data_IF_993930550336
#
_entry.id   IF_993930550336
#
_cell.length_a   1.000
_cell.length_b   1.000
_cell.length_c   1.000
_cell.angle_alpha   90.00
_cell.angle_beta   90.00
_cell.angle_gamma   90.00
#
_symmetry.space_group_name_H-M   'P 1'
#
loop_
_entity.id
_entity.type
_entity.pdbx_description
1 polymer ?
#
# COMPACT_ATOMS: atom_id res chain seq x y z
N UNK A 1 -1.27 -27.63 -79.76
CA UNK A 1 -0.92 -27.33 -78.87
C UNK A 1 -1.87 -25.66 -78.53
N UNK A 2 -2.22 -25.19 -77.50
CA UNK A 2 -2.04 -23.89 -77.25
C UNK A 2 -2.45 -24.13 -76.05
N UNK A 3 -0.84 -24.05 -75.32
CA UNK A 3 -1.29 -24.43 -73.48
C UNK A 3 -1.29 -22.58 -73.18
N UNK A 4 -2.66 -22.44 -72.39
CA UNK A 4 -2.88 -20.93 -71.64
C UNK A 4 -1.79 -21.22 -70.65
N UNK A 5 -1.05 -20.09 -69.98
CA UNK A 5 -0.82 -19.75 -69.21
C UNK A 5 -1.96 -19.45 -67.83
N UNK A 6 -1.92 -20.16 -66.26
CA UNK A 6 -2.65 -20.28 -65.42
C UNK A 6 -1.86 -18.68 -64.87
N UNK A 7 -2.56 -17.79 -64.79
CA UNK A 7 -1.67 -16.38 -63.80
C UNK A 7 -2.80 -16.77 -62.50
N UNK A 8 -2.35 -16.63 -61.54
CA UNK A 8 -2.89 -16.86 -60.07
C UNK A 8 -2.69 -16.13 -58.67
N UNK A 9 -2.99 -14.46 -59.10
CA UNK A 9 -2.60 -13.88 -58.09
C UNK A 9 -3.00 -14.75 -56.91
N UNK A 10 -2.83 -14.63 -55.89
CA UNK A 10 -3.01 -15.40 -54.10
C UNK A 10 -2.84 -14.07 -52.91
N UNK A 11 -3.90 -13.88 -52.54
CA UNK A 11 -3.71 -13.22 -51.00
C UNK A 11 -3.97 -14.32 -50.04
N UNK A 12 -2.70 -14.72 -49.18
CA UNK A 12 -3.51 -16.38 -48.29
C UNK A 12 -3.89 -15.14 -46.55
N UNK A 13 -4.96 -15.10 -46.36
CA UNK A 13 -5.27 -14.67 -45.20
C UNK A 13 -5.15 -16.30 -44.25
N UNK A 14 -4.83 -16.06 -43.07
CA UNK A 14 -4.53 -17.18 -42.18
C UNK A 14 -5.09 -16.83 -41.03
N UNK A 15 -5.90 -17.17 -40.35
CA UNK A 15 -6.76 -17.80 -39.04
C UNK A 15 -5.82 -18.63 -38.06
N UNK A 16 -5.22 -17.81 -37.26
CA UNK A 16 -4.83 -19.18 -36.26
C UNK A 16 -5.62 -19.09 -35.01
N UNK A 17 -6.03 -19.91 -34.69
CA UNK A 17 -6.62 -20.36 -32.91
C UNK A 17 -5.58 -21.07 -32.26
N UNK A 18 -6.00 -20.04 -31.11
CA UNK A 18 -4.98 -20.88 -30.03
C UNK A 18 -6.62 -21.85 -29.61
N UNK A 19 -5.95 -22.86 -29.05
CA UNK A 19 -6.97 -23.46 -28.05
C UNK A 19 -6.76 -23.87 -26.77
N UNK A 20 -6.95 -23.33 -25.47
CA UNK A 20 -6.60 -24.15 -24.67
C UNK A 20 -7.77 -24.54 -24.14
N UNK A 21 -8.21 -26.35 -23.94
CA UNK A 21 -8.64 -27.51 -23.48
C UNK A 21 -9.18 -26.79 -22.06
N UNK A 22 -9.88 -26.16 -21.77
CA UNK A 22 -10.51 -26.01 -20.69
C UNK A 22 -12.17 -25.99 -20.59
N UNK A 23 -12.68 -26.58 -20.17
CA UNK A 23 -14.14 -26.66 -19.99
C UNK A 23 -14.78 -25.58 -19.21
N UNK A 24 -15.72 -24.84 -19.77
CA UNK A 24 -16.36 -23.37 -19.37
C UNK A 24 -16.94 -24.33 -17.96
N UNK A 25 -16.05 -23.27 -17.08
CA UNK A 25 -17.01 -22.96 -15.91
C UNK A 25 -18.23 -22.15 -15.77
N UNK A 26 -19.33 -22.63 -15.44
CA UNK A 26 -20.88 -22.13 -15.95
C UNK A 26 -20.32 -20.37 -15.62
N UNK A 27 -21.52 -19.71 -16.41
CA UNK A 27 -21.85 -18.90 -15.94
C UNK A 27 -22.51 -18.42 -14.50
N UNK A 28 -21.80 -17.68 -13.73
CA UNK A 28 -21.92 -16.80 -12.74
C UNK A 28 -21.74 -15.89 -12.54
N UNK A 29 -22.57 -15.03 -13.35
CA UNK A 29 -22.38 -12.90 -13.56
C UNK A 29 -22.78 -12.85 -12.01
N UNK A 30 -21.53 -12.47 -11.45
CA UNK A 30 -22.50 -11.34 -10.12
C UNK A 30 -23.38 -11.01 -10.14
N UNK A 31 -24.65 -11.78 -9.20
CA UNK A 31 -26.33 -10.93 -9.13
C UNK A 31 -26.06 -9.35 -8.82
N UNK A 32 -25.63 -8.47 -10.03
CA UNK A 32 -26.59 -7.05 -9.84
C UNK A 32 -27.65 -7.35 -9.25
N UNK A 33 -27.73 -6.72 -7.85
CA UNK A 33 -29.56 -6.74 -7.70
C UNK A 33 -29.84 -5.37 -7.93
N UNK A 34 -30.38 -5.35 -9.33
CA UNK A 34 -31.07 -4.31 -9.98
C UNK A 34 -32.25 -3.61 -9.36
N UNK A 35 -32.25 -3.97 -7.64
CA UNK A 35 -33.27 -3.26 -7.13
C UNK A 35 -32.65 -2.60 -5.92
N UNK A 36 -31.45 -2.07 -5.76
CA UNK A 36 -31.18 -1.07 -5.71
C UNK A 36 -30.65 0.12 -6.32
N UNK A 37 -31.64 1.57 -6.17
CA UNK A 37 -30.86 2.65 -6.73
C UNK A 37 -29.42 2.98 -6.94
N UNK A 38 -28.92 3.76 -7.64
CA UNK A 38 -27.53 4.34 -7.55
C UNK A 38 -27.11 4.22 -6.49
N UNK A 39 -26.46 2.97 -5.19
CA UNK A 39 -25.82 3.36 -4.45
C UNK A 39 -24.42 4.35 -4.35
N UNK A 40 -24.98 5.61 -3.17
CA UNK A 40 -23.98 6.89 -3.34
C UNK A 40 -22.46 6.25 -3.34
N UNK A 41 -22.29 5.23 -2.84
CA UNK A 41 -21.00 4.40 -2.29
C UNK A 41 -21.17 2.91 -3.50
N UNK A 42 -19.70 3.44 -3.89
CA UNK A 42 -19.78 1.99 -5.06
C UNK A 42 -19.05 1.16 -3.38
N UNK A 43 -19.63 0.01 -3.50
CA UNK A 43 -19.58 -0.85 -1.98
C UNK A 43 -19.33 -2.14 -2.89
N UNK A 44 -18.68 -2.82 -3.80
CA UNK A 44 -18.47 -4.26 -4.13
C UNK A 44 -18.39 -5.03 -3.32
N UNK A 45 -17.78 -5.42 -2.04
CA UNK A 45 -17.13 -6.38 -0.94
C UNK A 45 -18.69 -6.27 0.09
N UNK A 46 -19.58 -5.23 0.01
CA UNK A 46 -20.38 -5.10 1.02
C UNK A 46 -19.94 -4.71 2.82
N UNK A 47 -18.69 -4.21 2.81
CA UNK A 47 -18.07 -4.56 4.19
C UNK A 47 -18.72 -2.59 4.57
N UNK A 48 -19.32 -2.18 3.92
CA UNK A 48 -19.58 -0.76 4.41
C UNK A 48 -18.73 0.59 4.50
N UNK A 49 -17.52 -0.15 3.34
CA UNK A 49 -17.20 1.26 3.03
C UNK A 49 -17.09 1.79 1.46
N UNK A 50 -16.35 2.23 1.07
CA UNK A 50 -16.40 2.97 -0.54
C UNK A 50 -15.33 2.05 -0.85
N UNK A 51 -15.58 1.32 -2.44
CA UNK A 51 -14.18 0.80 -2.89
C UNK A 51 -13.16 0.69 -3.31
N UNK A 52 -12.77 2.50 -2.97
CA UNK A 52 -11.92 3.36 -3.08
C UNK A 52 -11.20 3.46 -1.42
N UNK A 53 -11.31 3.25 -0.42
CA UNK A 53 -10.99 3.13 0.71
C UNK A 53 -10.64 1.89 1.57
N UNK A 54 -11.36 0.50 0.81
CA UNK A 54 -10.86 -0.76 0.70
C UNK A 54 -9.26 -0.95 0.10
N UNK A 55 -8.96 -0.50 -1.22
CA UNK A 55 -7.73 -0.34 -1.94
C UNK A 55 -6.53 1.05 -1.01
N UNK A 56 -7.29 1.84 -0.39
CA UNK A 56 -6.13 2.64 0.24
C UNK A 56 -5.91 2.29 1.18
N UNK A 57 -4.32 2.65 1.26
CA UNK A 57 -3.54 2.35 2.48
C UNK A 57 -4.08 3.33 3.82
N UNK A 58 -4.24 2.43 4.71
CA UNK A 58 -5.35 2.55 6.19
C UNK A 58 -4.02 2.37 6.74
N UNK A 59 -4.52 2.79 8.30
CA UNK A 59 -4.08 2.44 9.48
C UNK A 59 -4.53 0.88 10.39
N UNK A 60 -3.62 -0.47 9.87
CA UNK A 60 -3.78 -1.32 10.46
C UNK A 60 -3.17 -2.07 11.60
N UNK A 61 -2.34 -3.38 11.84
CA UNK A 61 -1.88 -4.03 12.66
C UNK A 61 -1.23 -2.88 13.61
N UNK A 62 -1.64 -2.89 14.88
CA UNK A 62 -1.06 -2.44 16.13
C UNK A 62 -0.14 -2.86 16.65
N UNK A 63 1.67 -2.36 16.40
CA UNK A 63 2.56 -3.10 16.04
C UNK A 63 3.10 -2.73 17.59
N UNK A 64 2.73 -1.73 18.46
CA UNK A 64 3.33 -1.36 19.72
C UNK A 64 2.14 -0.64 20.24
N UNK A 65 2.16 -0.93 21.55
CA UNK A 65 1.64 -0.29 22.71
C UNK A 65 1.49 0.16 24.03
N UNK A 66 1.89 1.59 24.77
CA UNK A 66 1.57 1.49 26.00
C UNK A 66 0.59 2.71 26.51
N UNK A 67 -0.29 2.43 27.43
CA UNK A 67 -1.05 3.30 27.96
C UNK A 67 -0.53 4.17 29.27
N UNK A 68 0.94 3.27 29.75
CA UNK A 68 1.55 3.92 30.69
C UNK A 68 0.99 3.66 32.09
N UNK A 69 0.18 2.94 32.30
CA UNK A 69 -0.48 2.31 33.52
C UNK A 69 0.21 1.15 34.41
N UNK A 70 1.21 0.47 33.32
CA UNK A 70 2.45 -0.20 33.91
C UNK A 70 3.82 0.60 34.23
N UNK A 71 4.65 -0.69 34.85
CA UNK A 71 5.80 -0.23 34.94
C UNK A 71 6.70 0.15 33.48
N UNK A 72 7.47 1.78 33.77
CA UNK A 72 8.00 2.35 32.62
C UNK A 72 8.99 1.41 31.95
N UNK A 73 9.77 0.90 33.06
CA UNK A 73 10.71 0.48 32.70
C UNK A 73 11.01 -1.39 31.92
N UNK A 74 9.37 -1.80 31.75
CA UNK A 74 9.30 -3.27 30.92
C UNK A 74 9.44 -2.94 29.30
N UNK A 75 8.72 -1.65 28.91
CA UNK A 75 8.85 -1.10 27.59
C UNK A 75 9.50 -0.14 27.41
N UNK A 76 10.23 0.56 28.32
CA UNK A 76 10.73 2.16 27.78
C UNK A 76 12.38 1.92 28.86
N UNK A 77 13.15 2.56 27.93
CA UNK A 77 14.62 3.37 28.73
C UNK A 77 14.44 4.82 29.52
N UNK A 78 14.21 5.53 30.69
CA UNK A 78 13.76 6.51 31.17
C UNK A 78 15.35 6.98 31.56
N UNK A 79 15.50 8.27 31.13
CA UNK A 79 16.62 9.22 31.67
C UNK A 79 16.27 10.69 32.28
N UNK A 80 17.15 11.00 32.77
CA UNK A 80 16.88 12.51 33.38
C UNK A 80 16.06 12.65 34.22
N UNK A 81 14.80 13.50 33.93
CA UNK A 81 14.00 13.41 34.70
C UNK A 81 12.32 12.65 34.24
N UNK A 82 12.25 11.65 33.28
CA UNK A 82 11.71 10.62 32.56
C UNK A 82 11.17 10.02 33.78
N UNK A 83 9.68 10.01 34.41
CA UNK A 83 9.63 8.97 34.96
C UNK A 83 7.60 8.64 34.65
N UNK A 84 7.42 7.77 36.10
CA UNK A 84 5.86 7.23 36.00
C UNK A 84 5.41 8.20 36.52
N UNK A 85 4.45 8.86 36.17
CA UNK A 85 3.80 10.11 37.62
C UNK A 85 2.29 9.48 37.72
N UNK A 86 1.61 9.43 38.95
CA UNK A 86 0.53 8.79 39.22
C UNK A 86 -0.86 10.07 40.08
N UNK A 87 -1.15 11.18 39.09
CA UNK A 87 -2.23 12.16 39.23
C UNK A 87 -1.71 13.38 40.59
N UNK A 88 -0.42 13.62 40.37
CA UNK A 88 -0.06 14.26 41.48
C UNK A 88 0.39 16.09 40.77
N UNK A 89 0.08 15.99 39.72
CA UNK A 89 1.01 17.01 39.01
C UNK A 89 -0.51 17.74 37.78
N UNK A 90 -0.96 16.94 37.40
CA UNK A 90 -1.78 16.80 36.08
C UNK A 90 -3.79 16.37 36.62
N UNK A 91 -4.19 17.57 36.88
CA UNK A 91 -5.57 16.63 37.65
C UNK A 91 -7.27 16.50 36.47
N UNK A 92 -6.10 16.98 35.10
CA UNK A 92 -7.28 16.58 34.03
C UNK A 92 -6.68 15.55 33.37
N UNK A 93 -7.33 14.72 32.95
CA UNK A 93 -7.18 13.38 32.49
C UNK A 93 -7.52 13.41 30.98
N UNK A 94 -6.66 12.74 30.16
CA UNK A 94 -7.01 12.66 28.64
C UNK A 94 -9.01 11.94 28.27
N UNK A 95 -9.31 12.83 27.48
CA UNK A 95 -10.74 12.92 27.12
C UNK A 95 -11.98 11.41 27.33
N UNK A 96 -10.78 10.86 26.58
CA UNK A 96 -11.04 9.03 25.86
C UNK A 96 -10.64 7.83 26.44
N UNK A 97 -10.28 7.70 27.51
CA UNK A 97 -9.48 6.73 28.08
C UNK A 97 -9.95 5.98 29.51
N UNK A 98 -10.25 4.76 29.56
CA UNK A 98 -10.90 3.68 30.84
C UNK A 98 -9.79 3.52 31.85
N UNK A 99 -10.02 3.19 33.19
CA UNK A 99 -10.76 4.88 33.80
C UNK A 99 -9.45 6.34 33.59
N UNK A 100 -9.73 7.35 34.01
CA UNK A 100 -8.76 8.15 33.51
C UNK A 100 -6.98 8.15 33.80
N UNK A 101 -6.34 8.13 33.08
CA UNK A 101 -5.00 7.17 33.11
C UNK A 101 -4.61 7.42 34.36
N UNK A 102 -3.71 6.20 34.89
CA UNK A 102 -3.59 5.87 36.38
C UNK A 102 -2.48 6.54 36.83
N UNK A 103 -1.83 6.37 35.84
CA UNK A 103 -0.32 7.58 35.63
C UNK A 103 -0.09 7.36 34.03
N UNK A 104 0.99 8.22 33.92
CA UNK A 104 1.51 8.69 32.21
C UNK A 104 2.91 9.02 32.52
N UNK A 105 3.69 8.56 31.31
CA UNK A 105 5.38 9.40 31.50
C UNK A 105 5.39 10.61 31.63
N UNK A 106 5.72 11.28 32.19
CA UNK A 106 5.99 12.54 32.45
C UNK A 106 7.84 12.97 33.27
N UNK A 107 7.85 13.95 32.52
CA UNK A 107 9.97 14.80 32.32
C UNK A 107 9.18 15.97 33.37
N UNK A 108 9.84 15.81 34.50
CA UNK A 108 9.26 17.06 35.73
C UNK A 108 9.89 16.34 36.84
N UNK A 109 10.15 16.68 38.37
CA UNK A 109 10.50 16.28 39.04
C UNK A 109 9.19 15.43 40.49
N UNK A 110 8.21 15.53 40.09
CA UNK A 110 7.35 14.60 40.30
C UNK A 110 6.60 15.36 41.37
N UNK A 111 5.87 14.14 42.21
CA UNK A 111 4.58 14.96 43.09
C UNK A 111 5.46 16.08 44.17
N UNK A 112 6.11 15.99 44.60
CA UNK A 112 6.69 17.75 45.43
C UNK A 112 6.75 18.63 44.43
N UNK A 113 7.46 18.48 43.43
CA UNK A 113 7.93 19.78 42.64
C UNK A 113 7.17 19.44 40.57
N UNK A 114 5.46 19.55 40.56
CA UNK A 114 5.93 19.72 39.16
C UNK A 114 6.27 20.52 38.23
N UNK A 115 7.62 20.43 38.19
CA UNK A 115 8.23 21.53 37.25
C UNK A 115 9.29 20.67 37.00
N UNK A 116 10.19 20.79 35.84
CA UNK A 116 11.28 20.24 35.31
C UNK A 116 12.85 21.27 36.07
N UNK A 117 12.62 22.37 36.83
CA UNK A 117 13.57 23.43 37.06
C UNK A 117 14.24 22.70 38.35
N UNK A 118 15.39 21.84 37.87
CA UNK A 118 17.16 21.55 38.90
C UNK A 118 17.48 22.48 39.19
N UNK A 119 17.79 23.74 38.81
CA UNK A 119 18.34 25.25 38.87
C UNK A 119 19.50 24.58 37.65
N UNK A 120 19.64 24.25 37.15
CA UNK A 120 20.84 23.70 35.88
C UNK A 120 20.00 23.40 34.79
N UNK A 121 20.69 23.24 33.56
CA UNK A 121 20.30 22.73 32.53
C UNK A 121 20.13 20.83 32.29
N UNK A 122 18.88 20.39 32.37
CA UNK A 122 18.33 19.23 32.37
C UNK A 122 18.15 19.01 31.20
N UNK A 123 18.52 17.38 30.54
CA UNK A 123 17.67 16.66 29.53
C UNK A 123 17.86 14.91 29.80
N UNK A 124 16.79 14.41 29.01
CA UNK A 124 16.47 13.51 28.99
C UNK A 124 15.50 12.20 27.86
N UNK A 125 15.95 11.18 27.64
CA UNK A 125 15.41 10.79 26.96
C UNK A 125 14.03 9.51 27.17
N UNK A 126 12.89 9.32 26.80
CA UNK A 126 12.25 7.93 27.28
C UNK A 126 11.85 7.48 25.97
N UNK A 127 12.91 6.33 26.02
CA UNK A 127 13.06 6.00 24.23
C UNK A 127 13.03 4.40 24.67
N UNK A 128 12.47 3.79 23.90
CA UNK A 128 11.73 2.18 23.40
C UNK A 128 12.89 1.16 23.76
N UNK A 129 12.76 0.13 24.53
CA UNK A 129 14.03 -1.22 25.04
C UNK A 129 13.99 -1.62 23.94
N UNK A 130 12.86 -2.00 23.10
CA UNK A 130 12.63 -2.97 21.77
C UNK A 130 12.19 -2.68 20.59
N UNK A 131 13.02 -2.86 19.58
CA UNK A 131 12.33 -2.56 18.18
C UNK A 131 11.36 -3.45 17.86
N UNK A 132 10.19 -2.43 16.68
CA UNK A 132 9.46 -3.00 16.24
C UNK A 132 9.46 -3.19 14.65
N UNK A 133 8.93 -4.30 13.65
CA UNK A 133 8.81 -3.75 12.21
C UNK A 133 7.72 -3.34 12.30
N UNK A 134 8.43 -2.28 10.76
CA UNK A 134 7.07 -2.02 9.99
C UNK A 134 6.89 -2.54 8.85
N UNK A 135 5.75 -2.81 8.46
CA UNK A 135 5.32 -3.10 6.91
C UNK A 135 5.79 -2.79 5.78
N UNK A 136 5.89 -3.05 4.86
CA UNK A 136 6.63 -2.33 3.79
C UNK A 136 6.00 -1.20 3.38
N UNK A 137 4.73 -0.98 3.42
CA UNK A 137 3.90 -0.11 3.45
C UNK A 137 4.49 1.26 4.26
N UNK A 138 4.64 1.14 5.30
CA UNK A 138 5.04 2.10 6.19
C UNK A 138 4.48 2.00 7.64
N UNK A 139 3.74 2.91 8.24
CA UNK A 139 3.25 2.92 9.49
C UNK A 139 3.12 4.16 10.12
N UNK A 140 2.77 5.02 11.70
CA UNK A 140 2.67 5.75 12.09
C UNK A 140 2.62 5.69 13.71
N UNK A 141 3.04 6.89 14.42
CA UNK A 141 3.20 6.75 15.83
C UNK A 141 1.68 7.73 16.04
N UNK A 142 0.83 7.35 17.40
CA UNK A 142 0.38 7.86 18.07
C UNK A 142 0.47 8.30 19.41
N UNK A 143 0.09 9.19 19.66
CA UNK A 143 -0.09 9.40 21.51
C UNK A 143 -0.37 10.87 21.92
N UNK A 144 -1.59 10.70 23.12
CA UNK A 144 -1.56 11.98 24.13
C UNK A 144 -0.72 12.89 24.38
N UNK A 145 -0.43 14.08 24.04
CA UNK A 145 0.70 14.85 24.47
C UNK A 145 0.12 16.02 25.56
N UNK A 146 0.79 15.98 26.39
CA UNK A 146 0.47 17.65 27.02
C UNK A 146 2.10 18.21 27.66
N UNK A 147 2.04 19.46 27.06
CA UNK A 147 3.46 20.09 27.69
C UNK A 147 3.53 21.70 27.74
N UNK A 148 4.25 21.58 28.78
CA UNK A 148 4.35 23.47 29.03
C UNK A 148 6.17 23.53 29.58
N UNK A 149 6.22 24.18 28.39
CA UNK A 149 7.60 25.05 28.26
C UNK A 149 7.67 26.53 28.43
N UNK A 150 8.85 27.15 28.45
CA UNK A 150 9.41 28.54 28.44
C UNK A 150 8.74 29.60 27.03
N UNK A 151 7.74 28.20 26.05
CA UNK A 151 7.33 28.88 24.65
C UNK A 151 8.36 30.17 24.27
N UNK A 152 9.28 29.67 23.83
CA UNK A 152 10.14 30.55 23.47
C UNK A 152 11.22 29.84 22.26
N UNK A 153 11.14 30.19 21.01
CA UNK A 153 11.85 29.55 20.12
C UNK A 153 13.59 29.16 20.23
N UNK A 154 14.16 27.92 20.48
CA UNK A 154 15.41 27.16 21.11
C UNK A 154 16.02 27.23 22.31
N UNK A 155 14.77 27.39 23.07
CA UNK A 155 15.03 26.90 24.51
C UNK A 155 14.81 25.69 24.41
N UNK A 156 14.10 25.54 25.73
CA UNK A 156 13.35 23.72 25.87
C UNK A 156 13.11 22.92 24.79
N UNK A 157 13.60 21.89 24.66
CA UNK A 157 13.54 21.22 22.93
C UNK A 157 12.96 20.17 23.38
N UNK A 158 11.63 19.97 22.82
CA UNK A 158 10.64 18.45 22.73
C UNK A 158 11.26 18.11 21.50
N UNK A 159 11.87 16.93 21.15
CA UNK A 159 11.67 16.09 20.03
C UNK A 159 11.23 14.59 19.83
N UNK A 160 10.56 14.35 18.80
CA UNK A 160 10.33 12.92 18.66
C UNK A 160 11.53 12.41 17.46
N UNK A 161 11.77 10.99 18.05
CA UNK A 161 12.58 10.72 17.19
C UNK A 161 12.92 9.06 16.89
N UNK A 162 13.20 8.47 15.76
CA UNK A 162 13.14 7.09 15.64
C UNK A 162 14.34 6.78 14.97
N UNK A 163 14.66 5.68 15.37
CA UNK A 163 16.25 4.82 15.01
C UNK A 163 15.66 3.55 14.18
N UNK A 164 16.62 3.21 13.50
CA UNK A 164 16.33 2.05 12.89
C UNK A 164 17.77 1.44 12.77
N UNK A 165 18.82 1.58 13.53
CA UNK A 165 19.84 0.81 13.92
C UNK A 165 20.14 0.54 15.40
N UNK A 166 18.94 -0.04 15.96
CA UNK A 166 18.70 -0.25 17.70
C UNK A 166 19.39 0.90 18.68
N UNK A 167 19.42 1.94 18.16
CA UNK A 167 19.41 3.28 19.07
C UNK A 167 20.93 3.61 18.73
N UNK A 168 21.49 3.17 17.88
CA UNK A 168 23.08 3.83 17.58
C UNK A 168 22.67 5.13 17.39
N UNK A 169 21.69 5.50 16.41
CA UNK A 169 21.44 6.39 15.67
C UNK A 169 20.20 7.47 15.54
N UNK A 170 20.34 8.49 15.85
CA UNK A 170 18.44 8.73 16.19
C UNK A 170 18.31 9.97 15.25
N UNK A 171 16.81 10.15 14.04
CA UNK A 171 16.51 10.92 13.48
C UNK A 171 15.21 11.89 13.92
N UNK A 172 15.34 13.05 13.77
CA UNK A 172 13.67 13.87 14.17
C UNK A 172 12.74 13.44 13.11
N UNK A 173 11.51 13.54 13.84
CA UNK A 173 10.57 12.97 13.22
C UNK A 173 9.68 14.21 13.15
N UNK A 174 9.31 14.45 14.39
CA UNK A 174 8.85 15.43 14.97
C UNK A 174 9.65 16.18 15.83
N UNK A 175 9.83 17.89 15.68
CA UNK A 175 9.95 18.54 16.25
C UNK A 175 8.97 19.79 16.86
N UNK A 176 9.01 19.75 18.49
CA UNK A 176 8.07 20.89 19.18
C UNK A 176 8.37 22.19 18.99
N UNK A 177 9.39 22.94 18.45
CA UNK A 177 10.00 23.98 18.42
C UNK A 177 9.56 24.82 19.44
N UNK A 178 10.40 24.06 20.75
CA UNK A 178 9.72 25.06 22.07
C UNK A 178 8.48 25.29 22.07
N UNK A 179 7.68 24.82 22.12
CA UNK A 179 5.80 24.79 21.98
C UNK A 179 5.42 24.79 23.34
N UNK A 180 4.68 25.39 23.94
CA UNK A 180 3.90 24.96 25.32
C UNK A 180 2.51 25.03 24.38
N UNK A 181 1.91 23.86 25.13
CA UNK A 181 0.73 23.43 24.71
C UNK A 181 0.06 22.69 25.75
N UNK A 182 0.17 23.29 27.06
CA UNK A 182 -0.91 23.00 28.66
C UNK A 182 -2.29 21.98 28.41
N UNK A 183 -2.46 21.88 27.62
CA UNK A 183 -3.84 20.72 27.15
C UNK A 183 -3.59 19.33 26.29
N UNK A 184 -4.30 18.15 26.53
CA UNK A 184 -4.05 17.30 25.74
C UNK A 184 -4.36 17.23 24.76
N UNK A 185 -3.58 17.03 23.78
CA UNK A 185 -3.67 16.81 21.93
C UNK A 185 -2.91 15.54 21.61
N UNK A 186 -3.92 14.87 21.09
CA UNK A 186 -3.60 13.96 20.36
C UNK A 186 -2.58 14.22 19.18
N UNK A 187 -1.23 13.68 18.94
CA UNK A 187 -0.68 13.79 17.67
C UNK A 187 -0.27 12.36 16.60
N UNK A 188 -0.53 12.53 15.51
CA UNK A 188 0.00 11.51 15.13
C UNK A 188 0.81 11.51 13.66
N UNK A 189 1.68 10.94 13.86
CA UNK A 189 2.86 11.73 12.90
C UNK A 189 3.14 9.76 12.41
N UNK A 190 3.01 10.03 10.58
CA UNK A 190 3.53 8.94 9.73
C UNK A 190 5.11 8.97 9.75
N UNK A 191 5.62 7.37 10.07
CA UNK A 191 7.23 7.25 9.62
C UNK A 191 7.49 7.92 8.33
N UNK A 192 8.20 8.91 8.39
CA UNK A 192 9.31 8.64 6.84
C UNK A 192 9.83 7.42 5.92
N UNK A 193 9.37 7.71 4.59
CA UNK A 193 8.57 6.40 3.95
C UNK A 193 10.57 5.33 3.86
N UNK A 194 11.54 6.09 4.16
CA UNK A 194 13.06 5.46 4.49
C UNK A 194 13.00 4.77 5.63
N UNK A 195 11.66 4.60 6.22
CA UNK A 195 11.92 3.26 7.85
C UNK A 195 10.86 2.11 7.00
N UNK A 196 10.16 2.36 5.98
CA UNK A 196 9.30 1.39 5.65
C UNK A 196 10.16 -0.08 5.79
N UNK A 197 9.33 -0.99 6.13
CA UNK A 197 10.04 -2.63 5.94
C UNK A 197 10.80 -2.87 7.21
N UNK A 198 11.72 -1.41 7.95
CA UNK A 198 12.63 -1.89 8.77
C UNK A 198 12.39 -1.97 10.50
N UNK A 199 13.12 -2.69 10.86
CA UNK A 199 12.62 -2.17 12.44
C UNK A 199 13.34 -0.97 12.98
N UNK A 200 12.58 -0.86 13.53
CA UNK A 200 12.03 0.67 14.70
C UNK A 200 12.31 0.73 15.92
N UNK A 201 13.19 2.16 16.61
CA UNK A 201 12.78 2.29 17.81
C UNK A 201 12.03 3.82 17.64
N UNK A 202 11.11 4.13 18.90
CA UNK A 202 10.71 5.52 19.04
C UNK A 202 11.73 6.12 20.58
N UNK A 203 11.69 7.36 20.26
CA UNK A 203 12.34 7.32 21.71
C UNK A 203 11.51 9.14 21.59
N UNK A 204 11.03 9.57 22.92
CA UNK A 204 11.31 11.66 23.07
C UNK A 204 12.36 11.87 23.99
N UNK A 205 12.32 12.89 23.15
CA UNK A 205 13.88 13.77 23.94
C UNK A 205 13.31 15.22 24.31
N UNK A 206 13.89 15.22 25.62
CA UNK A 206 14.10 16.46 26.35
C UNK A 206 14.73 17.36 26.81
N UNK A 207 15.33 18.45 26.53
CA UNK A 207 16.22 19.27 26.95
C UNK A 207 16.01 20.97 26.97
N UNK A 208 16.14 21.32 28.30
CA UNK A 208 16.09 22.67 28.75
C UNK A 208 16.66 23.52 28.26
N UNK A 209 17.92 22.89 27.30
CA UNK A 209 18.89 24.02 26.69
C UNK A 209 20.25 24.95 27.46
N UNK A 210 19.11 25.58 28.68
CA UNK A 210 19.76 25.68 29.96
C UNK A 210 19.35 25.96 31.19
N UNK A 211 19.17 26.87 32.38
CA UNK A 211 18.84 26.70 33.67
C UNK A 211 17.99 27.54 33.76
N UNK A 212 17.79 28.17 33.00
CA UNK A 212 16.55 30.14 33.13
C UNK A 212 15.20 29.45 32.96
N UNK A 213 14.46 30.43 33.45
CA UNK A 213 13.27 30.10 33.19
C UNK A 213 12.72 28.53 33.38
N UNK A 214 12.72 27.53 33.89
CA UNK A 214 12.82 26.12 34.30
C UNK A 214 11.14 25.80 34.48
N UNK A 215 10.54 26.62 35.78
CA UNK A 215 9.36 26.64 36.72
C UNK A 215 8.21 26.14 36.01
N UNK A 216 8.14 25.09 35.08
CA UNK A 216 7.19 24.73 33.83
C UNK A 216 6.63 23.46 33.97
N UNK A 217 5.54 22.96 33.81
CA UNK A 217 5.36 21.45 34.49
C UNK A 217 5.69 20.38 33.25
N UNK A 218 6.28 21.06 32.49
CA UNK A 218 7.03 20.00 32.09
C UNK A 218 6.28 18.85 30.65
N UNK A 219 6.89 17.80 30.44
CA UNK A 219 6.40 16.93 29.38
C UNK A 219 5.54 15.86 29.54
N UNK A 220 4.24 15.70 29.62
CA UNK A 220 3.63 14.15 29.65
C UNK A 220 3.25 13.67 28.49
N UNK A 221 3.23 12.36 28.36
CA UNK A 221 3.03 11.33 27.39
C UNK A 221 2.03 10.44 27.85
N UNK A 222 0.88 9.54 26.87
CA UNK A 222 0.12 8.97 27.89
C UNK A 222 -0.08 8.23 26.19
N UNK A 223 -0.79 6.68 25.88
CA UNK A 223 -1.08 6.03 25.13
C UNK A 223 -0.79 5.99 23.98
N UNK A 224 0.62 6.00 24.25
CA UNK A 224 1.63 5.54 22.80
C UNK A 224 1.20 4.68 22.48
N UNK A 225 1.08 4.77 20.68
CA UNK A 225 1.04 3.08 19.81
C UNK A 225 2.27 3.55 18.74
N UNK A 226 2.00 2.18 18.15
CA UNK A 226 2.80 2.48 16.81
C UNK A 226 1.58 1.58 15.93
N UNK A 227 1.23 2.34 14.65
CA UNK A 227 0.87 1.48 13.81
C UNK A 227 1.19 0.68 12.21
N UNK A 228 0.98 -0.10 11.95
CA UNK A 228 1.28 -0.91 10.70
C UNK A 228 0.56 0.27 9.64
N UNK A 229 0.65 0.11 8.75
CA UNK A 229 -0.20 0.22 7.51
C UNK A 229 -0.50 -0.88 7.00
N UNK A 230 -1.29 -1.13 6.56
CA UNK A 230 -2.21 -2.25 5.47
C UNK A 230 -2.89 -1.43 4.20
N UNK A 231 -3.29 -2.99 3.55
CA UNK A 231 -4.08 -2.71 2.76
C UNK A 231 -5.32 -3.47 2.82
N UNK A 232 -6.66 -2.97 2.96
CA UNK A 232 -7.56 -3.75 3.49
C UNK A 232 -8.59 -4.91 2.18
N UNK A 233 -7.95 -4.48 1.10
CA UNK A 233 -7.78 -5.09 -0.17
C UNK A 233 -6.73 -5.16 -1.10
N UNK A 234 -6.63 -5.87 -2.36
CA UNK A 234 -5.42 -6.10 -3.01
C UNK A 234 -6.07 -4.96 -4.07
N UNK A 235 -5.32 -4.30 -5.09
CA UNK A 235 -5.51 -3.78 -5.99
C UNK A 235 -4.70 -3.58 -7.55
N UNK A 236 -4.72 -4.97 -8.23
CA UNK A 236 -3.37 -5.43 -8.73
C UNK A 236 -3.13 -4.55 -10.15
N UNK A 237 -4.69 -4.06 -10.53
CA UNK A 237 -4.44 -2.85 -11.93
C UNK A 237 -4.32 -1.96 -11.44
N UNK A 238 -4.14 -1.39 -10.59
CA UNK A 238 -4.47 0.24 -9.68
C UNK A 238 -5.57 0.86 -10.39
N UNK A 239 -6.84 0.40 -10.86
CA UNK A 239 -8.11 0.80 -11.18
C UNK A 239 -8.72 1.39 -9.84
N UNK A 240 -8.60 1.03 -8.70
CA UNK A 240 -9.58 1.72 -7.74
C UNK A 240 -10.77 1.34 -7.02
N UNK A 241 -10.70 -0.38 -7.77
CA UNK A 241 -11.55 -0.84 -7.41
C UNK A 241 -10.88 -2.05 -6.60
N UNK A 242 -11.47 -2.59 -5.58
CA UNK A 242 -10.81 -4.19 -5.16
C UNK A 242 -10.69 -5.25 -5.84
N UNK A 243 -9.54 -5.97 -5.51
CA UNK A 243 -9.06 -7.40 -6.81
C UNK A 243 -10.73 -8.33 -6.51
N UNK A 244 -11.29 -8.43 -5.32
CA UNK A 244 -12.79 -9.55 -5.49
C UNK A 244 -13.67 -8.91 -6.38
N UNK A 245 -13.93 -7.76 -6.51
CA UNK A 245 -15.02 -7.37 -7.50
C UNK A 245 -14.82 -6.90 -9.13
N UNK A 246 -13.15 -7.22 -9.36
CA UNK A 246 -12.54 -7.17 -10.76
C UNK A 246 -13.75 -8.72 -11.36
N UNK A 247 -13.99 -8.99 -12.79
CA UNK A 247 -13.79 -9.89 -13.69
C UNK A 247 -12.82 -11.27 -12.84
N UNK A 248 -13.40 -12.11 -12.40
CA UNK A 248 -12.70 -13.50 -12.66
C UNK A 248 -13.30 -14.52 -13.17
N UNK A 249 -12.86 -14.69 -14.82
CA UNK A 249 -13.84 -15.47 -15.45
C UNK A 249 -13.89 -17.00 -15.17
N UNK A 250 -12.22 -17.37 -14.74
CA UNK A 250 -12.17 -19.01 -14.39
C UNK A 250 -12.29 -19.24 -13.08
N UNK A 251 -12.52 -18.22 -12.38
CA UNK A 251 -12.99 -18.25 -10.69
C UNK A 251 -11.43 -18.97 -10.20
N UNK A 252 -10.41 -18.73 -10.07
CA UNK A 252 -9.33 -18.74 -9.65
C UNK A 252 -8.69 -18.29 -8.13
N UNK A 253 -9.41 -16.59 -8.17
CA UNK A 253 -9.46 -15.95 -7.27
C UNK A 253 -8.47 -15.02 -7.54
N UNK A 254 -8.09 -14.56 -8.86
CA UNK A 254 -6.85 -13.96 -9.36
C UNK A 254 -7.67 -13.06 -10.72
N UNK A 255 -8.12 -11.93 -10.23
CA UNK A 255 -9.00 -11.38 -11.52
C UNK A 255 -8.28 -11.40 -12.69
N UNK A 256 -8.89 -11.24 -13.92
CA UNK A 256 -8.78 -11.34 -15.29
C UNK A 256 -7.34 -10.53 -15.61
N UNK A 257 -7.47 -9.65 -14.77
CA UNK A 257 -6.25 -8.24 -15.81
C UNK A 257 -4.78 -8.73 -14.96
N UNK A 258 -5.16 -8.89 -13.34
CA UNK A 258 -4.17 -9.75 -12.19
C UNK A 258 -3.44 -10.89 -12.94
N UNK A 259 -4.42 -11.85 -13.59
CA UNK A 259 -4.04 -13.11 -14.28
C UNK A 259 -2.85 -12.63 -15.48
N UNK A 260 -3.30 -12.04 -16.29
CA UNK A 260 -2.59 -11.19 -17.71
C UNK A 260 -1.54 -10.57 -17.28
N UNK A 261 -1.46 -10.38 -16.46
CA UNK A 261 0.05 -8.59 -15.56
C UNK A 261 0.58 -10.23 -15.36
N UNK A 262 0.34 -11.01 -14.55
CA UNK A 262 1.21 -11.91 -13.54
C UNK A 262 2.01 -13.49 -14.51
N UNK A 263 1.04 -13.42 -15.77
CA UNK A 263 0.96 -14.33 -16.86
C UNK A 263 0.47 -15.50 -16.22
N UNK A 264 0.20 -15.61 -15.66
CA UNK A 264 -1.14 -17.20 -15.07
C UNK A 264 -1.87 -17.35 -16.25
N UNK A 265 -2.23 -16.17 -16.67
CA UNK A 265 -3.17 -16.26 -17.93
C UNK A 265 -2.65 -15.59 -19.51
N UNK A 266 -2.67 -16.08 -20.77
CA UNK A 266 -2.38 -15.83 -21.96
C UNK A 266 -3.83 -15.07 -22.79
N UNK A 267 -3.03 -13.96 -22.83
CA UNK A 267 -3.86 -13.20 -24.43
C UNK A 267 -3.38 -12.81 -25.72
N UNK A 268 -3.83 -14.15 -26.19
CA UNK A 268 -2.96 -14.20 -27.60
C UNK A 268 -3.38 -12.71 -28.33
N UNK A 269 -5.07 -12.35 -28.70
CA UNK A 269 -5.35 -11.36 -29.81
C UNK A 269 -5.11 -9.78 -29.11
N UNK A 270 -4.88 -9.57 -27.69
CA UNK A 270 -4.31 -8.39 -27.03
C UNK A 270 -5.66 -7.92 -26.51
N UNK A 271 -6.61 -8.62 -26.38
CA UNK A 271 -8.33 -7.42 -26.51
C UNK A 271 -8.21 -7.44 -24.68
N UNK A 272 -7.53 -8.06 -23.84
CA UNK A 272 -7.87 -8.00 -22.44
C UNK A 272 -8.27 -8.80 -21.78
N UNK A 273 -9.05 -9.90 -22.29
CA UNK A 273 -9.51 -11.00 -22.04
C UNK A 273 -8.66 -12.45 -21.70
N UNK A 274 -8.38 -13.25 -20.46
CA UNK A 274 -8.00 -14.24 -21.12
C UNK A 274 -8.26 -15.15 -22.25
N UNK A 275 -7.33 -16.09 -22.59
CA UNK A 275 -7.82 -16.87 -23.96
C UNK A 275 -8.76 -18.03 -23.17
N UNK A 276 -8.97 -18.77 -21.93
CA UNK A 276 -9.83 -19.54 -21.20
C UNK A 276 -10.97 -18.99 -21.30
N UNK A 277 -11.23 -17.63 -21.32
CA UNK A 277 -12.42 -16.77 -21.29
C UNK A 277 -12.97 -16.09 -22.16
N UNK A 278 -12.12 -16.04 -23.41
CA UNK A 278 -12.12 -15.34 -25.10
C UNK A 278 -12.25 -16.65 -25.72
N UNK A 279 -14.01 -16.55 -26.12
CA UNK A 279 -15.30 -17.34 -27.23
C UNK A 279 -14.82 -17.16 -28.84
N UNK A 280 -13.75 -15.80 -28.33
CA UNK A 280 -13.29 -15.37 -30.27
C UNK A 280 -11.47 -15.05 -30.07
N UNK A 281 -11.03 -16.52 -29.95
CA UNK A 281 -9.38 -16.54 -29.73
C UNK A 281 -8.92 -16.68 -31.13
N UNK A 282 -9.35 -16.02 -32.01
CA UNK A 282 -9.13 -15.88 -33.35
C UNK A 282 -8.14 -14.59 -34.17
N UNK A 283 -6.69 -15.10 -33.98
CA UNK A 283 -6.00 -14.06 -34.39
C UNK A 283 -5.88 -14.22 -35.94
N UNK A 284 -6.74 -13.39 -36.57
CA UNK A 284 -6.44 -13.21 -38.23
C UNK A 284 -5.80 -12.32 -38.94
N UNK A 285 -4.73 -13.17 -40.08
CA UNK A 285 -4.02 -12.01 -40.72
C UNK A 285 -3.85 -12.15 -42.15
N UNK A 286 -3.20 -11.07 -42.45
CA UNK A 286 -3.68 -11.17 -44.09
C UNK A 286 -1.99 -11.03 -44.83
N UNK A 287 -1.26 -12.18 -45.66
CA UNK A 287 -0.46 -11.69 -46.22
C UNK A 287 -0.27 -10.31 -47.11
N UNK A 288 0.64 -10.05 -47.93
CA UNK A 288 0.92 -9.21 -48.62
C UNK A 288 0.77 -10.14 -50.28
N UNK A 289 -0.18 -8.91 -51.59
CA UNK A 289 0.00 -9.80 -52.53
C UNK A 289 1.04 -10.44 -52.89
N UNK A 290 1.03 -11.55 -53.51
CA UNK A 290 1.81 -12.14 -53.98
C UNK A 290 1.80 -12.19 -55.92
N UNK A 291 2.47 -11.43 -56.64
CA UNK A 291 2.54 -11.22 -58.19
C UNK A 291 3.91 -11.21 -58.58
N UNK A 292 4.16 -11.85 -59.73
CA UNK A 292 3.86 -13.15 -60.13
C UNK A 292 3.84 -14.14 -59.42
N UNK A 293 2.87 -15.37 -59.94
CA UNK A 293 3.30 -16.82 -59.32
C UNK A 293 3.46 -17.46 -60.26
N UNK A 294 4.91 -17.43 -61.13
CA UNK A 294 4.57 -18.41 -62.10
C UNK A 294 5.98 -19.66 -61.76
N UNK A 295 6.75 -19.95 -62.59
CA UNK A 295 7.86 -21.27 -62.59
C UNK A 295 8.84 -20.69 -61.84
N UNK A 296 9.79 -19.42 -61.44
CA UNK A 296 10.74 -18.59 -61.60
C UNK A 296 10.27 -18.26 -60.36
N UNK A 297 9.15 -18.29 -60.04
CA UNK A 297 8.68 -17.44 -58.91
C UNK A 297 8.23 -18.07 -57.15
N UNK A 298 8.26 -19.52 -57.73
CA UNK A 298 7.02 -20.34 -56.86
C UNK A 298 8.44 -21.26 -56.21
N UNK A 299 7.95 -21.54 -55.17
CA UNK A 299 7.10 -21.79 -53.89
C UNK A 299 7.47 -19.91 -53.52
N UNK A 300 6.54 -19.68 -52.88
CA UNK A 300 6.31 -17.97 -52.32
C UNK A 300 6.25 -18.38 -50.68
N UNK A 301 6.89 -18.18 -49.44
CA UNK A 301 7.13 -17.99 -48.34
C UNK A 301 6.57 -16.84 -48.21
N UNK A 302 5.53 -16.56 -46.81
CA UNK A 302 5.21 -15.77 -46.06
C UNK A 302 5.08 -16.15 -44.47
N UNK A 303 5.71 -15.54 -43.62
CA UNK A 303 5.98 -15.52 -42.32
C UNK A 303 4.47 -15.06 -41.35
N UNK A 304 3.77 -15.01 -40.78
CA UNK A 304 3.24 -14.23 -39.92
C UNK A 304 3.41 -13.43 -38.71
N UNK A 305 3.67 -12.37 -38.97
CA UNK A 305 4.20 -11.26 -38.19
C UNK A 305 3.92 -11.24 -36.96
N UNK A 306 4.74 -11.36 -35.87
CA UNK A 306 4.02 -11.74 -34.56
C UNK A 306 2.94 -13.20 -34.42
N UNK A 307 3.46 -14.20 -34.76
CA UNK A 307 2.85 -14.86 -34.36
C UNK A 307 2.09 -15.31 -32.90
N UNK A 308 1.44 -14.94 -32.15
CA UNK A 308 0.62 -15.83 -31.22
C UNK A 308 1.27 -16.77 -30.28
N UNK A 309 1.91 -17.24 -29.16
CA UNK A 309 2.93 -18.25 -28.86
C UNK A 309 1.76 -19.29 -28.56
N UNK A 310 1.82 -20.24 -29.20
CA UNK A 310 0.89 -21.77 -29.30
C UNK A 310 0.83 -22.08 -28.07
N UNK A 311 0.48 -22.64 -27.11
CA UNK A 311 0.56 -23.78 -26.27
C UNK A 311 0.06 -25.11 -26.55
N UNK A 312 -0.46 -25.30 -27.56
CA UNK A 312 -1.07 -26.42 -27.75
C UNK A 312 -1.64 -26.39 -29.40
N UNK A 313 -1.98 -27.50 -29.87
CA UNK A 313 -2.55 -27.62 -31.49
C UNK A 313 -3.30 -26.40 -32.09
N UNK A 314 -3.03 -25.66 -32.91
CA UNK A 314 -3.53 -24.86 -33.17
C UNK A 314 -4.18 -24.96 -34.68
N UNK A 315 -5.43 -24.81 -34.72
CA UNK A 315 -6.12 -24.67 -36.44
C UNK A 315 -6.01 -23.87 -36.93
N UNK A 316 -5.39 -24.17 -38.37
CA UNK A 316 -4.87 -23.15 -39.47
C UNK A 316 -6.22 -22.73 -39.90
N UNK A 317 -6.55 -22.21 -40.44
CA UNK A 317 -7.96 -21.43 -41.58
C UNK A 317 -7.12 -21.11 -42.89
N UNK A 318 -6.61 -21.50 -43.89
CA UNK A 318 -5.82 -20.44 -44.71
C UNK A 318 -7.28 -20.74 -45.86
N UNK A 319 -7.21 -18.96 -46.16
CA UNK A 319 -8.53 -18.57 -47.57
C UNK A 319 -7.66 -17.90 -48.64
N UNK A 320 -7.25 -18.10 -49.75
CA UNK A 320 -6.69 -17.98 -50.86
C UNK A 320 -7.21 -17.42 -51.54
N UNK A 321 -7.48 -15.32 -51.73
CA UNK A 321 -8.08 -15.02 -52.84
C UNK A 321 -7.33 -14.41 -53.83
N UNK A 322 -7.95 -15.00 -55.25
CA UNK A 322 -7.09 -14.68 -56.66
C UNK A 322 -8.18 -14.20 -57.44
N UNK A 323 -8.03 -13.08 -58.38
CA UNK A 323 -8.74 -12.53 -59.34
C UNK A 323 -7.88 -13.92 -60.22
N UNK A 324 -9.05 -14.18 -60.86
CA UNK A 324 -9.13 -14.98 -62.65
C UNK A 324 -9.00 -13.96 -63.42
N UNK A 325 -8.30 -13.44 -64.27
CA UNK A 325 -8.07 -12.57 -65.34
C UNK A 325 -8.19 -12.83 -66.82
N UNK A 326 -9.16 -12.76 -67.28
CA UNK A 326 -9.22 -12.65 -68.35
C UNK A 326 -8.49 -12.26 -69.74
N UNK A 327 -7.98 -13.52 -69.88
CA UNK A 327 -6.99 -13.45 -71.51
C UNK A 327 -7.63 -12.42 -72.43
#
# INVERSE_FOLDING_TARGET
MKQGILVIGTVLSLALFCEVSGRAAGDISPSFDSTKGPDPIVDCNSNGQDDSKDVAIGRGSRLFSDDFDDKLEDKWIATGLWHLEEYDCLADAPPDQDPPSKSRAAYNKGKDDCTYNTGARNYGVLEMNTSVTLPSLGGEIEWWNWIETEDLPGVDTWLVQVSDDNGATWKTILDGQSKSEPTWTQYVVPFPPEYNGKQVKVRFFFDTRDKYSNDFGGWYIDSFAIYGYDRYSEDCDSNGVPDECDPDCNANGIPDECDLTTGTSTDCNGNGIPDECDANDEVTTTSPKFEPFDADHSPVSWTVPHPAPARSSVRLRLTAQGTLGTS
#
